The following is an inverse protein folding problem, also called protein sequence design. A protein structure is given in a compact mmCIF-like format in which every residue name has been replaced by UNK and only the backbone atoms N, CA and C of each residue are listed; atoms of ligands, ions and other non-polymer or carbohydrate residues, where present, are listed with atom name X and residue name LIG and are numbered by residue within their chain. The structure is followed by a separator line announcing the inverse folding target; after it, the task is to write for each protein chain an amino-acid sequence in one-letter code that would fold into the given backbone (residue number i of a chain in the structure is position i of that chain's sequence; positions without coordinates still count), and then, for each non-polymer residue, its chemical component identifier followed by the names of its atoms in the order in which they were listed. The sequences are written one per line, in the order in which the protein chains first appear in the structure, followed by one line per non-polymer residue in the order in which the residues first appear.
data_IF_387512460641
#
_entry.id   IF_387512460641
#
_cell.length_a   1.000
_cell.length_b   1.000
_cell.length_c   1.000
_cell.angle_alpha   90.00
_cell.angle_beta   90.00
_cell.angle_gamma   90.00
#
_symmetry.space_group_name_H-M   'P 1'
#
loop_
_entity.id
_entity.type
_entity.pdbx_description
1 polymer ?
#
# COMPACT_ATOMS: atom_id res chain seq x y z
N UNK A 1 -30.19 -13.69 -3.91
CA UNK A 1 -28.98 -13.02 -3.58
C UNK A 1 -27.70 -13.46 -4.18
N UNK A 2 -27.28 -12.91 -5.10
CA UNK A 2 -25.94 -13.62 -5.89
C UNK A 2 -24.68 -12.87 -4.70
N UNK A 3 -23.82 -13.47 -4.37
CA UNK A 3 -22.96 -13.73 -3.36
C UNK A 3 -21.68 -13.44 -3.94
N UNK A 4 -21.49 -12.95 -4.66
CA UNK A 4 -20.03 -12.00 -5.38
C UNK A 4 -19.06 -12.27 -4.35
N UNK A 5 -17.87 -12.95 -4.92
CA UNK A 5 -16.95 -13.28 -4.15
C UNK A 5 -15.71 -12.16 -4.46
N UNK A 6 -15.26 -10.98 -4.26
CA UNK A 6 -14.34 -10.04 -4.79
C UNK A 6 -12.78 -10.56 -4.51
N UNK A 7 -11.73 -10.03 -5.85
CA UNK A 7 -10.29 -9.68 -5.53
C UNK A 7 -10.11 -7.91 -4.88
N UNK A 8 -9.50 -8.37 -3.94
CA UNK A 8 -9.16 -7.08 -3.09
C UNK A 8 -7.89 -6.44 -3.13
N UNK A 9 -7.58 -5.65 -3.64
CA UNK A 9 -5.95 -5.05 -3.70
C UNK A 9 -6.02 -3.72 -3.78
N UNK A 10 -4.94 -2.84 -2.90
CA UNK A 10 -4.44 -1.64 -3.20
C UNK A 10 -3.68 -1.34 -3.76
N UNK A 11 -2.83 -2.13 -4.56
CA UNK A 11 -2.01 -1.85 -5.77
C UNK A 11 -1.81 -3.09 -6.75
N UNK A 12 -1.49 -2.74 -8.12
CA UNK A 12 -0.93 -3.66 -9.01
C UNK A 12 0.01 -2.98 -9.76
N UNK A 13 0.49 -4.01 -11.13
CA UNK A 13 1.34 -3.28 -11.99
C UNK A 13 0.37 -2.16 -12.94
N UNK A 14 -0.50 -2.02 -13.27
CA UNK A 14 -1.00 -1.02 -13.74
C UNK A 14 -1.55 0.29 -13.14
N UNK A 15 -1.11 0.68 -11.38
CA UNK A 15 -1.35 1.85 -11.01
C UNK A 15 0.20 2.50 -10.50
N UNK A 16 0.12 3.63 -10.29
CA UNK A 16 1.00 4.15 -8.82
C UNK A 16 0.67 3.37 -7.34
N UNK A 17 1.89 3.77 -7.10
CA UNK A 17 1.62 3.00 -5.18
C UNK A 17 0.92 3.61 -4.39
N UNK A 18 0.63 2.64 -3.32
CA UNK A 18 -0.46 2.76 -2.36
C UNK A 18 0.00 4.39 -1.71
N UNK A 19 0.67 4.44 -1.27
CA UNK A 19 1.32 5.52 -0.24
C UNK A 19 0.89 6.92 -0.83
N UNK A 20 1.46 6.99 -2.23
CA UNK A 20 1.40 7.94 -3.43
C UNK A 20 -0.06 8.44 -3.40
N UNK A 21 -0.65 7.31 -3.34
CA UNK A 21 -2.35 7.62 -3.80
C UNK A 21 -2.70 8.06 -2.81
N UNK A 22 -3.19 7.54 -1.33
CA UNK A 22 -3.83 7.58 -0.26
C UNK A 22 -3.16 8.78 0.72
N UNK A 23 -1.87 8.69 0.92
CA UNK A 23 -1.61 9.77 1.65
C UNK A 23 -0.27 10.97 0.87
N UNK A 24 -1.07 11.24 -0.61
CA UNK A 24 -0.75 12.29 -1.25
C UNK A 24 -0.02 13.72 -0.87
N UNK A 25 -0.50 14.31 -0.24
CA UNK A 25 -0.46 15.55 0.32
C UNK A 25 -0.21 15.64 1.98
N UNK A 26 0.37 14.48 2.47
CA UNK A 26 1.12 14.34 3.66
C UNK A 26 2.51 13.49 3.50
N UNK A 27 3.17 14.31 2.52
CA UNK A 27 4.45 13.79 1.68
C UNK A 27 5.61 13.96 2.80
N UNK A 28 6.52 12.80 2.63
CA UNK A 28 7.53 12.48 3.18
C UNK A 28 7.76 11.60 4.32
N UNK A 29 7.01 10.43 4.05
CA UNK A 29 6.79 9.10 4.82
C UNK A 29 8.57 8.43 4.10
N UNK A 30 8.71 9.07 3.13
CA UNK A 30 9.87 8.69 2.58
C UNK A 30 11.49 8.66 3.69
N UNK A 31 11.86 9.33 3.81
CA UNK A 31 12.40 9.46 4.72
C UNK A 31 12.19 9.50 5.78
N UNK A 32 11.15 9.19 6.79
CA UNK A 32 10.49 9.02 7.81
C UNK A 32 9.89 7.57 7.73
N UNK A 33 11.12 6.62 8.20
CA UNK A 33 10.49 5.09 8.40
C UNK A 33 9.23 4.55 9.20
N UNK A 34 9.33 5.95 10.55
CA UNK A 34 8.33 5.12 11.49
C UNK A 34 6.70 5.52 10.95
N UNK A 35 6.48 7.20 9.96
CA UNK A 35 5.58 7.23 9.64
C UNK A 35 5.08 6.37 8.27
N UNK A 36 6.11 6.33 7.68
CA UNK A 36 6.02 5.07 6.86
C UNK A 36 5.42 3.57 7.09
N UNK A 37 5.90 3.36 8.29
CA UNK A 37 5.58 2.20 8.76
C UNK A 37 3.74 2.33 9.73
N UNK A 38 3.63 3.39 9.99
CA UNK A 38 2.47 3.92 10.68
C UNK A 38 1.12 3.51 9.28
N UNK A 39 1.61 4.43 7.74
CA UNK A 39 0.85 4.82 6.59
C UNK A 39 0.41 3.17 6.41
N UNK A 40 1.73 2.48 6.37
CA UNK A 40 1.85 0.97 5.57
C UNK A 40 0.94 0.46 6.43
N UNK A 41 1.35 -0.25 8.28
CA UNK A 41 0.31 -0.67 8.76
C UNK A 41 -1.34 -0.18 8.79
N UNK A 42 -1.89 1.11 8.71
CA UNK A 42 -3.03 0.92 8.19
C UNK A 42 -3.48 1.17 7.61
N UNK A 43 -2.92 0.99 6.47
CA UNK A 43 -3.50 -0.31 4.43
C UNK A 43 -3.35 -1.16 4.85
N UNK A 44 -2.65 -1.84 5.00
CA UNK A 44 -2.34 -3.66 5.67
C UNK A 44 -3.82 -4.01 6.19
N UNK A 45 -3.64 -3.26 7.61
CA UNK A 45 -4.81 -3.43 8.45
C UNK A 45 -6.43 -2.91 7.18
N UNK A 46 -6.37 -1.90 6.91
CA UNK A 46 -7.59 -2.26 5.94
C UNK A 46 -7.80 -3.27 4.85
N UNK A 47 -6.89 -3.75 4.20
CA UNK A 47 -6.72 -4.29 3.53
C UNK A 47 -7.13 -5.99 3.42
N UNK A 48 -6.14 -6.48 5.22
CA UNK A 48 -6.66 -7.59 5.16
C UNK A 48 -7.49 -7.91 6.45
N UNK A 49 -8.56 -6.64 6.82
CA UNK A 49 -9.60 -5.96 7.10
C UNK A 49 -11.06 -6.96 6.38
N UNK A 50 -10.92 -6.70 5.11
CA UNK A 50 -11.75 -6.40 4.03
C UNK A 50 -12.02 -7.97 3.50
N UNK A 51 -13.68 -7.92 3.18
CA UNK A 51 -14.24 -9.11 3.10
C UNK A 51 -13.85 -9.78 1.29
N UNK A 52 -13.07 -10.65 1.03
CA UNK A 52 -12.85 -11.57 -0.32
C UNK A 52 -11.33 -11.86 -0.57
N UNK A 53 -10.53 -11.88 -1.47
CA UNK A 53 -9.73 -12.83 -1.96
C UNK A 53 -8.44 -11.76 -1.81
N UNK A 54 -7.78 -11.55 -0.92
CA UNK A 54 -6.71 -10.63 -0.83
C UNK A 54 -5.74 -10.83 -1.72
N UNK A 55 -5.34 -10.14 -2.46
CA UNK A 55 -3.78 -9.77 -2.99
C UNK A 55 -3.08 -8.70 -2.63
N UNK A 56 -1.66 -9.33 -2.11
CA UNK A 56 -0.58 -7.99 -1.72
C UNK A 56 0.36 -7.87 -2.83
N UNK A 57 1.06 -6.79 -3.62
CA UNK A 57 1.30 -6.67 -4.96
C UNK A 57 3.05 -6.61 -4.30
N UNK A 58 3.30 -6.65 -5.19
CA UNK A 58 5.05 -7.03 -4.31
C UNK A 58 6.08 -5.81 -4.27
N UNK A 59 6.69 -5.66 -3.15
CA UNK A 59 6.90 -4.28 -2.44
C UNK A 59 6.07 -3.36 -1.55
N UNK A 60 4.39 -3.89 -1.44
CA UNK A 60 3.07 -2.97 -1.02
C UNK A 60 3.73 -3.65 0.79
N UNK A 61 4.43 -5.07 1.39
CA UNK A 61 4.93 -5.38 2.24
C UNK A 61 6.16 -4.46 2.86
N UNK A 62 6.70 -3.95 1.49
CA UNK A 62 8.23 -3.52 2.12
C UNK A 62 7.69 -2.20 2.44
N UNK A 63 6.55 -1.37 2.22
CA UNK A 63 6.24 0.17 2.08
C UNK A 63 6.75 0.40 1.12
N UNK A 64 6.82 0.24 -0.31
CA UNK A 64 7.34 0.60 -1.48
C UNK A 64 6.51 2.15 -1.92
N UNK A 65 7.26 3.04 -2.65
CA UNK A 65 6.83 4.12 -2.72
C UNK A 65 6.71 4.43 -4.41
N UNK A 66 6.50 5.13 -4.81
CA UNK A 66 6.55 5.76 -6.59
C UNK A 66 8.27 6.04 -6.37
N UNK A 67 8.70 5.68 -7.68
CA UNK A 67 9.74 6.28 -8.47
C UNK A 67 10.03 7.79 -8.19
N UNK A 68 11.52 8.39 -7.86
CA UNK A 68 11.98 9.27 -8.52
C UNK A 68 12.54 9.30 -9.72
N UNK A 69 11.57 9.60 -10.45
CA UNK A 69 12.55 10.03 -11.94
C UNK A 69 12.27 11.23 -12.40
N UNK A 70 13.89 11.40 -13.14
CA UNK A 70 13.95 13.22 -13.55
C UNK A 70 14.15 13.22 -14.55
N UNK A 71 13.99 12.59 -15.95
CA UNK A 71 13.64 12.84 -16.90
C UNK A 71 12.59 11.68 -17.18
N UNK A 72 11.56 11.96 -18.95
CA UNK A 72 10.95 11.21 -19.65
C UNK A 72 11.55 9.94 -20.10
N UNK A 73 12.80 9.78 -19.98
CA UNK A 73 13.72 9.44 -20.87
C UNK A 73 14.09 7.80 -19.44
N UNK A 74 14.09 7.78 -18.67
CA UNK A 74 13.89 7.11 -17.88
C UNK A 74 12.55 6.02 -17.37
N UNK A 75 11.85 6.54 -18.41
CA UNK A 75 10.30 5.61 -18.30
C UNK A 75 10.61 5.06 -19.34
N UNK A 76 9.59 3.76 -19.24
CA UNK A 76 9.53 2.96 -20.38
C UNK A 76 8.27 2.46 -20.83
N UNK A 77 7.24 3.39 -20.18
CA UNK A 77 5.78 2.94 -20.39
C UNK A 77 5.05 3.48 -21.21
N UNK A 78 4.79 3.07 -22.21
CA UNK A 78 4.12 3.89 -23.43
C UNK A 78 2.84 4.60 -23.02
N UNK A 79 1.82 4.45 -22.01
CA UNK A 79 1.23 5.30 -21.57
C UNK A 79 1.46 6.69 -20.78
N UNK A 80 2.81 6.15 -20.15
CA UNK A 80 3.77 7.85 -19.56
C UNK A 80 4.22 8.60 -20.49
N UNK A 81 4.68 8.27 -21.73
CA UNK A 81 5.30 8.65 -22.33
C UNK A 81 4.62 9.54 -23.50
N UNK A 82 3.20 8.68 -23.91
CA UNK A 82 2.13 9.50 -24.65
C UNK A 82 1.31 10.72 -23.35
N UNK A 83 1.26 10.40 -22.39
CA UNK A 83 0.56 11.70 -21.45
C UNK A 83 1.57 12.71 -21.16
N UNK A 84 2.47 12.43 -21.31
CA UNK A 84 3.44 13.39 -21.35
C UNK A 84 3.74 14.09 -22.72
N UNK A 85 4.19 13.75 -23.43
CA UNK A 85 3.39 14.84 -24.54
C UNK A 85 2.54 15.07 -25.05
N UNK A 86 1.11 14.83 -24.47
CA UNK A 86 0.01 15.60 -24.45
C UNK A 86 -0.15 16.43 -23.52
N UNK A 87 0.73 16.30 -22.63
CA UNK A 87 0.68 17.71 -21.45
C UNK A 87 1.47 18.75 -22.29
N UNK A 88 2.27 18.69 -22.76
CA UNK A 88 3.17 19.44 -23.47
C UNK A 88 2.48 20.28 -24.91
N UNK A 89 1.92 19.25 -25.18
CA UNK A 89 0.82 20.15 -26.44
C UNK A 89 -0.18 20.90 -25.82
N UNK A 90 -0.41 20.83 -24.63
CA UNK A 90 -1.59 21.66 -23.91
C UNK A 90 -1.20 22.98 -23.28
N UNK A 91 0.27 22.57 -23.25
CA UNK A 91 0.91 24.22 -23.23
C UNK A 91 1.62 24.21 -21.93
N UNK A 92 1.79 22.95 -21.17
CA UNK A 92 2.65 22.67 -19.63
C UNK A 92 3.99 22.88 -20.10
N UNK A 93 4.87 23.44 -19.01
CA UNK A 93 6.22 22.98 -18.96
C UNK A 93 6.30 21.96 -19.11
N UNK A 94 7.76 21.54 -19.41
CA UNK A 94 8.27 20.00 -18.87
C UNK A 94 8.64 19.55 -17.89
N UNK A 95 8.70 20.38 -16.64
CA UNK A 95 8.85 20.09 -14.80
C UNK A 95 7.53 19.84 -14.97
N UNK A 96 6.39 20.44 -15.72
CA UNK A 96 4.85 20.04 -14.79
C UNK A 96 4.63 18.65 -15.60
N UNK A 97 4.75 18.82 -17.04
CA UNK A 97 4.68 17.36 -17.67
C UNK A 97 4.91 16.53 -16.75
N UNK A 98 6.33 16.47 -16.08
CA UNK A 98 7.28 15.00 -15.64
C UNK A 98 6.32 14.92 -14.62
N UNK A 99 5.80 16.16 -13.85
CA UNK A 99 5.17 15.51 -12.16
C UNK A 99 3.75 15.14 -12.06
N UNK A 100 3.14 15.38 -14.05
CA UNK A 100 1.75 14.82 -13.56
C UNK A 100 2.14 13.14 -13.96
N UNK A 101 3.27 12.86 -15.04
CA UNK A 101 3.50 11.67 -15.42
C UNK A 101 3.74 10.94 -13.88
N UNK A 102 4.74 11.67 -13.05
CA UNK A 102 5.41 10.65 -12.36
C UNK A 102 4.31 10.54 -10.77
N UNK A 103 3.61 10.89 -10.92
CA UNK A 103 2.26 10.49 -10.22
C UNK A 103 1.55 9.40 -10.70
N UNK A 104 0.95 9.02 -11.34
CA UNK A 104 0.30 8.50 -12.29
C UNK A 104 1.00 6.77 -12.97
N UNK A 105 2.50 7.20 -13.02
CA UNK A 105 3.10 5.94 -14.13
C UNK A 105 2.76 4.33 -13.71
N UNK A 106 2.95 3.95 -14.33
CA UNK A 106 2.69 2.24 -14.15
C UNK A 106 4.21 1.77 -13.62
N UNK A 107 5.04 2.43 -14.12
CA UNK A 107 6.22 2.12 -14.34
C UNK A 107 7.05 2.07 -12.36
N UNK A 108 6.47 2.98 -11.55
CA UNK A 108 6.39 3.15 -10.36
C UNK A 108 6.36 1.50 -9.67
N UNK A 109 5.03 0.96 -9.92
CA UNK A 109 4.79 -0.30 -9.74
C UNK A 109 5.76 -1.38 -10.39
N UNK A 110 6.71 -1.32 -11.09
CA UNK A 110 7.26 -2.32 -11.94
C UNK A 110 8.73 -2.37 -11.89
N UNK A 111 8.85 -1.41 -11.06
CA UNK A 111 10.96 -0.90 -10.14
C UNK A 111 11.05 -2.34 -9.72
N UNK A 112 12.32 -2.49 -9.74
CA UNK A 112 13.39 -3.58 -9.17
C UNK A 112 12.50 -3.87 -7.78
N UNK A 113 12.26 -5.63 -7.11
CA UNK A 113 12.47 -5.41 -5.74
C UNK A 113 13.25 -5.24 -4.54
N UNK A 114 13.20 -4.52 -3.47
CA UNK A 114 14.80 -3.95 -2.94
C UNK A 114 14.27 -5.86 -2.04
N UNK A 115 15.83 -6.37 -2.38
CA UNK A 115 15.90 -7.40 -1.59
C UNK A 115 16.56 -7.30 -1.10
N UNK A 116 17.88 -6.63 -1.13
CA UNK A 116 19.02 -6.29 -0.08
C UNK A 116 19.25 -4.46 -0.24
N UNK A 117 20.48 -4.40 0.45
CA UNK A 117 21.12 -3.18 0.78
C UNK A 117 22.12 -3.25 -0.45
N UNK A 118 22.55 -4.21 -1.42
CA UNK A 118 23.66 -4.31 -2.38
C UNK A 118 23.10 -3.35 -3.75
N UNK A 119 24.10 -3.09 -4.55
CA UNK A 119 23.29 -2.80 -5.76
C UNK A 119 22.64 -3.20 -6.61
N UNK A 120 21.30 -2.29 -7.12
CA UNK A 120 20.19 -2.64 -7.53
C UNK A 120 19.01 -3.27 -6.34
N UNK A 121 19.45 -2.94 -5.22
CA UNK A 121 18.67 -3.21 -4.39
C UNK A 121 18.70 -5.06 -4.31
N UNK A 122 20.00 -6.12 -4.93
CA UNK A 122 20.39 -7.42 -4.71
C UNK A 122 19.60 -8.10 -5.76
N UNK A 123 18.17 -7.14 -6.51
CA UNK A 123 17.68 -7.91 -7.35
C UNK A 123 18.49 -8.48 -8.70
N UNK A 124 19.78 -7.67 -8.95
CA UNK A 124 20.16 -8.05 -10.59
C UNK A 124 21.29 -7.51 -9.99
N UNK A 125 22.31 -8.77 -10.84
CA UNK A 125 24.32 -7.86 -11.21
C UNK A 125 24.62 -7.44 -12.43
N UNK A 126 23.13 -7.24 -13.49
CA UNK A 126 23.44 -6.33 -14.59
C UNK A 126 22.35 -5.34 -14.25
N UNK A 127 22.48 -4.57 -15.73
CA UNK A 127 21.41 -2.97 -15.68
C UNK A 127 20.08 -3.46 -15.78
N UNK A 128 19.43 -3.08 -14.39
CA UNK A 128 17.91 -3.67 -14.44
C UNK A 128 17.09 -2.97 -15.56
N UNK A 129 15.79 -3.28 -16.44
CA UNK A 129 15.16 -2.77 -16.56
C UNK A 129 14.50 -1.84 -16.59
N UNK A 130 14.03 -1.41 -15.46
CA UNK A 130 13.77 0.17 -14.65
C UNK A 130 14.90 0.25 -13.77
N UNK A 131 15.19 1.54 -12.83
CA UNK A 131 15.85 1.34 -12.39
C UNK A 131 15.14 1.07 -10.55
N UNK A 132 16.04 1.02 -9.82
CA UNK A 132 15.65 0.76 -8.19
C UNK A 132 15.11 2.12 -7.66
N UNK A 133 14.18 2.23 -6.74
CA UNK A 133 13.81 3.27 -6.30
C UNK A 133 15.00 3.77 -5.33
N UNK A 134 15.54 4.52 -5.09
CA UNK A 134 16.25 5.48 -4.26
C UNK A 134 16.81 4.69 -2.87
N UNK A 135 15.14 4.65 -2.47
CA UNK A 135 15.46 4.15 -0.67
C UNK A 135 15.68 2.82 -0.60
N UNK A 136 15.73 2.37 -1.38
CA UNK A 136 15.70 0.40 -1.45
C UNK A 136 16.86 -0.03 -0.44
N UNK A 137 17.66 0.74 -0.38
CA UNK A 137 18.82 0.31 0.84
C UNK A 137 18.23 0.15 2.34
N UNK A 138 17.19 1.30 2.70
CA UNK A 138 16.19 1.74 3.74
C UNK A 138 15.12 0.98 3.96
N UNK A 139 14.33 -0.11 2.83
CA UNK A 139 13.09 -0.58 2.64
C UNK A 139 13.15 -1.99 2.50
N UNK A 140 14.75 -2.58 2.48
CA UNK A 140 14.61 -4.07 1.42
C UNK A 140 14.39 -5.01 2.44
N UNK A 141 13.83 -6.19 2.03
CA UNK A 141 13.63 -7.31 2.35
C UNK A 141 14.21 -7.96 3.16
N UNK A 142 15.53 -7.79 3.29
CA UNK A 142 16.83 -8.48 4.15
C UNK A 142 16.52 -7.95 5.32
N UNK A 143 16.48 -6.23 5.50
CA UNK A 143 16.68 -5.37 6.65
C UNK A 143 15.04 -5.61 7.67
N UNK A 144 14.18 -5.50 6.57
CA UNK A 144 12.97 -5.83 7.44
C UNK A 144 12.81 -7.35 8.20
N UNK A 145 13.08 -8.38 7.58
CA UNK A 145 12.64 -9.66 7.95
C UNK A 145 13.57 -9.60 9.31
N UNK A 146 14.47 -9.02 9.88
CA UNK A 146 15.89 -8.86 10.65
C UNK A 146 15.09 -7.66 11.89
N UNK A 147 13.91 -7.41 11.49
CA UNK A 147 13.56 -5.95 12.15
C UNK A 147 11.94 -6.76 12.32
N UNK A 148 11.82 -7.37 14.05
CA UNK A 148 10.57 -8.05 14.61
C UNK A 148 9.50 -6.59 14.20
N UNK A 149 9.62 -5.55 14.09
CA UNK A 149 8.39 -4.70 14.12
C UNK A 149 8.80 -3.79 13.16
N UNK A 150 8.89 -4.28 11.95
CA UNK A 150 9.07 -3.73 10.45
C UNK A 150 7.48 -3.94 9.65
N UNK A 151 7.32 -3.49 9.09
CA UNK A 151 6.18 -3.49 8.27
C UNK A 151 5.94 -4.78 7.42
N UNK A 152 7.03 -5.55 7.13
CA UNK A 152 7.00 -7.10 6.56
C UNK A 152 6.55 -7.76 7.74
N UNK A 153 6.83 -7.51 8.71
CA UNK A 153 6.83 -8.43 10.18
C UNK A 153 5.34 -8.35 10.18
N UNK A 154 4.45 -7.20 10.13
CA UNK A 154 3.26 -6.44 10.55
C UNK A 154 2.36 -7.41 9.70
N UNK A 155 2.31 -7.53 7.86
CA UNK A 155 1.70 -8.14 7.02
C UNK A 155 1.67 -9.30 7.32
N UNK A 156 2.99 -10.14 8.07
CA UNK A 156 2.78 -11.57 8.42
C UNK A 156 2.41 -11.51 9.42
N UNK A 157 1.94 -10.83 10.04
CA UNK A 157 1.06 -11.02 11.47
C UNK A 157 -0.40 -10.98 10.82
N UNK A 158 -0.73 -10.20 9.85
CA UNK A 158 -1.67 -9.98 9.58
C UNK A 158 -2.33 -11.07 9.12
N UNK A 159 -1.61 -11.44 8.16
CA UNK A 159 -2.15 -12.92 7.50
C UNK A 159 -2.06 -14.08 8.05
N UNK A 160 -1.26 -14.38 8.94
CA UNK A 160 -1.84 -15.15 10.47
C UNK A 160 -2.88 -15.25 10.91
N UNK A 161 -3.43 -13.76 11.61
CA UNK A 161 -4.62 -13.45 11.99
C UNK A 161 -5.80 -13.81 11.35
N UNK A 162 -5.53 -13.64 9.98
CA UNK A 162 -6.88 -13.52 9.08
C UNK A 162 -7.05 -15.06 8.83
N UNK A 163 -6.01 -15.97 8.69
CA UNK A 163 -6.35 -17.53 8.85
C UNK A 163 -6.14 -18.37 9.89
N UNK A 164 -6.14 -17.38 11.20
CA UNK A 164 -6.29 -18.28 12.58
C UNK A 164 -7.46 -18.94 12.24
N UNK A 165 -7.70 -20.09 13.02
CA UNK A 165 -8.87 -20.57 13.10
C UNK A 165 -9.85 -20.50 14.15
N UNK A 166 -9.50 -19.43 14.71
CA UNK A 166 -10.77 -18.60 15.72
C UNK A 166 -11.03 -17.30 14.93
N UNK A 167 -10.53 -17.01 14.73
CA UNK A 167 -10.77 -15.78 13.51
C UNK A 167 -11.29 -15.69 11.72
N UNK A 168 -10.96 -16.99 11.02
CA UNK A 168 -10.85 -17.10 10.08
C UNK A 168 -12.44 -17.02 9.28
N UNK A 169 -13.52 -17.29 10.03
CA UNK A 169 -15.25 -17.47 10.09
C UNK A 169 -15.27 -15.97 9.75
N UNK A 170 -14.70 -15.09 10.77
CA UNK A 170 -15.37 -14.04 10.56
C UNK A 170 -14.19 -12.75 9.38
N UNK A 171 -13.23 -13.07 9.61
CA UNK A 171 -12.23 -12.22 9.04
C UNK A 171 -12.10 -12.48 7.54
N UNK A 172 -12.46 -14.22 6.95
CA UNK A 172 -12.49 -14.74 5.48
C UNK A 172 -14.26 -14.28 5.01
N UNK A 173 -14.91 -14.80 6.12
CA UNK A 173 -16.14 -14.98 5.19
C UNK A 173 -17.01 -14.45 6.00
N UNK A 174 -17.33 -13.72 7.13
CA UNK A 174 -18.26 -13.02 7.77
C UNK A 174 -18.68 -11.94 6.68
N UNK A 175 -19.64 -11.50 6.96
CA UNK A 175 -20.04 -10.09 6.59
C UNK A 175 -19.30 -8.68 6.82
N UNK A 176 -19.62 -7.98 6.01
CA UNK A 176 -19.07 -6.40 6.40
C UNK A 176 -20.20 -5.51 6.73
N UNK A 177 -19.88 -5.04 7.91
CA UNK A 177 -21.22 -3.93 8.68
C UNK A 177 -20.29 -2.92 8.61
N UNK A 178 -20.42 -1.18 8.35
CA UNK A 178 -20.17 -0.18 8.89
C UNK A 178 -20.12 -0.12 9.90
N UNK A 179 -19.64 0.71 10.54
CA UNK A 179 -19.91 1.10 12.51
C UNK A 179 -19.67 2.84 12.12
N UNK A 180 -20.56 3.18 12.69
CA UNK A 180 -20.79 4.56 12.37
C UNK A 180 -20.35 5.35 14.24
N UNK A 181 -19.27 6.22 13.48
CA UNK A 181 -18.56 6.87 14.24
C UNK A 181 -18.55 8.16 14.31
N UNK A 182 -17.85 9.20 14.77
CA UNK A 182 -18.29 10.48 14.96
C UNK A 182 -16.64 11.20 14.25
N UNK A 183 -15.71 10.26 14.02
CA UNK A 183 -14.69 10.68 13.56
C UNK A 183 -14.20 10.40 12.05
N UNK A 184 -13.97 11.80 11.71
CA UNK A 184 -14.26 11.82 10.22
C UNK A 184 -13.25 10.63 9.77
N UNK A 185 -12.17 10.48 9.76
CA UNK A 185 -10.70 10.69 9.56
C UNK A 185 -10.72 8.78 9.80
N UNK A 186 -11.66 8.25 10.52
CA UNK A 186 -11.35 6.96 10.92
C UNK A 186 -12.37 6.02 10.13
N UNK A 187 -12.29 5.24 9.71
CA UNK A 187 -12.38 3.68 9.14
C UNK A 187 -12.91 2.91 10.04
N UNK A 188 -13.92 2.35 10.18
CA UNK A 188 -14.70 1.60 11.18
C UNK A 188 -15.82 0.49 10.89
N UNK A 189 -15.51 -0.74 10.76
CA UNK A 189 -16.50 -1.85 10.60
C UNK A 189 -15.97 -3.16 11.02
N UNK A 190 -17.14 -4.05 11.47
CA UNK A 190 -17.30 -5.40 11.60
C UNK A 190 -17.41 -6.05 10.63
N UNK A 191 -16.83 -7.08 11.18
CA UNK A 191 -16.92 -8.63 10.72
C UNK A 191 -17.86 -9.55 10.94
N UNK A 192 -18.61 -9.54 10.54
CA UNK A 192 -19.67 -10.61 11.57
C UNK A 192 -19.70 -12.19 10.88
N UNK A 193 -19.35 -13.43 11.49
CA UNK A 193 -19.44 -14.49 11.25
C UNK A 193 -20.86 -15.42 11.31
N UNK A 194 -20.96 -16.14 11.14
CA UNK A 194 -22.56 -16.88 10.69
C UNK A 194 -22.94 -17.26 12.56
N UNK A 195 -21.62 -17.52 13.02
CA UNK A 195 -22.10 -17.70 13.82
C UNK A 195 -22.14 -16.79 15.37
N UNK A 196 -22.11 -15.69 14.56
CA UNK A 196 -22.26 -14.01 15.54
C UNK A 196 -21.00 -13.49 16.20
N UNK A 197 -20.18 -14.19 15.75
CA UNK A 197 -18.76 -13.86 16.21
C UNK A 197 -18.47 -12.65 15.49
N UNK A 198 -17.92 -11.74 15.96
CA UNK A 198 -17.21 -10.46 15.65
C UNK A 198 -16.07 -9.76 15.68
N UNK A 199 -15.61 -9.88 14.78
CA UNK A 199 -14.32 -8.74 15.11
C UNK A 199 -14.19 -7.22 13.70
N UNK A 200 -14.12 -6.09 15.23
CA UNK A 200 -14.25 -4.72 14.61
C UNK A 200 -12.51 -4.39 13.94
N UNK A 201 -12.56 -3.22 13.25
CA UNK A 201 -11.25 -3.32 12.21
C UNK A 201 -11.50 -1.44 12.68
N UNK A 202 -10.53 -1.15 13.28
CA UNK A 202 -10.53 0.55 12.89
C UNK A 202 -9.37 0.92 12.81
N UNK A 203 -9.38 1.91 11.56
CA UNK A 203 -8.58 2.33 11.09
C UNK A 203 -8.23 3.98 10.83
N UNK A 204 -7.04 4.02 11.77
CA UNK A 204 -6.92 5.58 11.45
C UNK A 204 -6.30 6.22 10.27
N UNK A 205 -7.29 7.03 9.19
CA UNK A 205 -6.46 7.70 8.00
C UNK A 205 -5.69 8.88 8.28
N UNK A 206 -6.27 9.85 9.46
CA UNK A 206 -5.61 10.79 9.85
C UNK A 206 -3.86 10.88 10.62
N UNK A 207 -3.10 12.23 10.36
CA UNK A 207 -1.68 12.47 11.16
C UNK A 207 -1.57 12.56 12.54
N UNK A 208 -3.07 12.30 13.06
CA UNK A 208 -3.37 12.95 14.61
C UNK A 208 -4.14 11.70 15.26
N UNK A 209 -3.71 11.53 16.68
CA UNK A 209 -4.17 10.45 17.83
C UNK A 209 -5.73 10.63 17.56
N UNK A 210 -6.39 9.80 16.85
CA UNK A 210 -7.91 9.50 17.85
C UNK A 210 -8.47 8.80 18.58
N UNK A 211 -9.19 9.21 19.75
CA UNK A 211 -9.87 8.36 20.13
C UNK A 211 -10.93 8.22 20.50
N UNK A 212 -10.93 6.69 20.12
CA UNK A 212 -12.76 5.98 19.71
C UNK A 212 -13.56 5.19 21.25
N UNK A 213 -14.70 5.23 21.21
CA UNK A 213 -15.13 4.72 22.28
C UNK A 213 -15.48 3.43 21.79
N UNK A 214 -14.84 2.78 22.54
CA UNK A 214 -15.56 1.10 21.63
C UNK A 214 -16.02 0.43 22.67
N UNK A 215 -17.15 0.20 22.39
CA UNK A 215 -18.41 -0.87 23.58
C UNK A 215 -17.67 -1.92 23.94
N UNK A 216 -17.73 -2.68 25.66
CA UNK A 216 -17.32 -3.74 25.40
C UNK A 216 -18.38 -4.85 24.98
N UNK A 217 -17.67 -5.64 24.24
CA UNK A 217 -18.63 -6.63 24.33
C UNK A 217 -18.85 -7.10 22.64
N UNK A 218 -17.94 -5.71 21.90
CA UNK A 218 -18.32 -6.66 20.17
C UNK A 218 -17.28 -7.39 19.94
#
# INVERSE_FOLDING_TARGET
QTQGWGAIYLENHDQSRSFNKYFREKAAARDDLHLRFLQGSALATLLMGLRGTVFVYQGEELGSENGKFNSIEEYDDLNTKDQYRRALRAGYDEAQSLKFVNDRSRDNSRMPFPWTVEANGGFTSGMPWLKCNDDYAAICAKKQEQDKASLLHYYRNLIRIRKDEANRESLIYGEVREIQNALESVIAFERIAENGEKIQIWVNMSDETQQADIAEGA
#
